data_IF_981664830740
#
_entry.id   IF_981664830740
#
_cell.length_a   1.000
_cell.length_b   1.000
_cell.length_c   1.000
_cell.angle_alpha   90.00
_cell.angle_beta   90.00
_cell.angle_gamma   90.00
#
_symmetry.space_group_name_H-M   'P 1'
#
loop_
_entity.id
_entity.type
_entity.pdbx_description
1 polymer ?
#
# COMPACT_ATOMS: atom_id res chain seq x y z
N UNK A 1 -27.07 -38.33 1.45
CA UNK A 1 -27.79 -36.98 2.34
C UNK A 1 -27.01 -36.17 2.01
N UNK A 2 -27.04 -34.86 1.29
CA UNK A 2 -26.00 -34.54 1.30
C UNK A 2 -26.71 -32.76 2.09
N UNK A 3 -25.55 -32.55 3.16
CA UNK A 3 -25.79 -31.58 4.23
C UNK A 3 -26.10 -30.48 3.80
N UNK A 4 -26.83 -29.35 4.48
CA UNK A 4 -27.01 -27.67 3.33
C UNK A 4 -25.59 -27.57 3.53
N UNK A 5 -25.64 -26.51 2.39
CA UNK A 5 -24.91 -25.51 1.79
C UNK A 5 -25.02 -24.25 3.07
N UNK A 6 -23.54 -23.68 3.44
CA UNK A 6 -23.87 -23.26 4.75
C UNK A 6 -23.33 -22.16 3.82
N UNK A 7 -24.55 -21.00 3.26
CA UNK A 7 -24.67 -20.06 2.93
C UNK A 7 -23.43 -19.10 3.36
N UNK A 8 -22.57 -18.66 2.35
CA UNK A 8 -21.51 -17.40 2.55
C UNK A 8 -21.85 -16.72 2.75
N UNK A 9 -22.48 -15.73 3.88
CA UNK A 9 -22.67 -14.40 4.48
C UNK A 9 -21.69 -13.17 3.25
N UNK A 10 -22.89 -13.20 2.26
CA UNK A 10 -22.84 -11.89 1.51
C UNK A 10 -22.17 -10.91 2.40
N UNK A 11 -20.32 -10.35 2.21
CA UNK A 11 -20.37 -8.89 2.52
C UNK A 11 -21.02 -8.06 2.27
N UNK A 12 -21.92 -7.45 2.47
CA UNK A 12 -22.34 -5.69 2.11
C UNK A 12 -20.60 -4.79 2.27
N UNK A 13 -20.74 -3.90 1.10
CA UNK A 13 -19.91 -3.40 0.52
C UNK A 13 -19.83 -2.63 1.78
N UNK A 14 -18.73 -2.14 2.39
CA UNK A 14 -18.68 -0.71 3.51
C UNK A 14 -19.32 0.15 2.37
N UNK A 15 -20.29 1.32 2.78
CA UNK A 15 -20.14 2.59 2.40
C UNK A 15 -18.86 3.72 2.20
N UNK A 16 -18.10 2.80 3.35
CA UNK A 16 -17.01 3.50 3.68
C UNK A 16 -15.91 4.03 2.50
N UNK A 17 -15.72 5.47 2.39
CA UNK A 17 -15.28 5.82 1.51
C UNK A 17 -13.28 5.61 2.05
N UNK A 18 -12.62 5.30 1.14
CA UNK A 18 -11.69 5.14 1.33
C UNK A 18 -10.49 5.18 0.60
N UNK A 19 -9.19 5.08 0.39
CA UNK A 19 -7.94 5.09 -0.74
C UNK A 19 -7.02 5.14 0.46
N UNK A 20 -6.30 3.60 -0.13
CA UNK A 20 -5.40 3.18 0.62
C UNK A 20 -5.05 2.48 1.79
N UNK A 21 -6.34 1.71 2.23
CA UNK A 21 -6.18 1.09 3.45
C UNK A 21 -5.70 0.35 3.98
N UNK A 22 -5.51 0.64 5.12
CA UNK A 22 -4.51 -0.23 6.54
C UNK A 22 -5.58 -0.03 7.58
N UNK A 23 -5.41 -1.20 8.35
CA UNK A 23 -5.90 -1.56 9.42
C UNK A 23 -5.22 -2.00 10.68
N UNK A 24 -5.83 -1.58 11.73
CA UNK A 24 -4.85 -2.23 13.07
C UNK A 24 -6.45 -2.33 13.92
N UNK A 25 -5.82 -3.24 15.05
CA UNK A 25 -6.98 -3.72 16.66
C UNK A 25 -5.86 -3.16 17.40
N UNK A 26 -6.87 -2.34 18.41
CA UNK A 26 -6.81 -1.83 19.22
C UNK A 26 -7.75 -1.84 20.68
N UNK A 27 -7.61 -3.07 21.57
CA UNK A 27 -8.71 -3.42 22.48
C UNK A 27 -9.43 -4.17 21.75
N UNK A 28 -10.73 -3.75 21.81
CA UNK A 28 -11.76 -4.95 21.20
C UNK A 28 -12.39 -3.67 19.99
N UNK A 29 -11.55 -2.37 19.57
CA UNK A 29 -12.19 -1.79 18.57
C UNK A 29 -11.29 -2.11 17.12
N UNK A 30 -11.93 -2.13 16.08
CA UNK A 30 -10.59 -1.86 14.68
C UNK A 30 -10.60 -0.24 14.29
N UNK A 31 -9.43 -0.32 13.72
CA UNK A 31 -9.34 1.30 13.54
C UNK A 31 -8.52 0.72 11.56
N UNK A 32 -9.16 1.55 10.95
CA UNK A 32 -9.29 1.96 9.82
C UNK A 32 -8.31 3.29 9.22
N UNK A 33 -7.35 3.09 8.80
CA UNK A 33 -6.64 4.48 7.99
C UNK A 33 -6.37 4.29 6.94
N UNK A 34 -6.60 5.91 6.38
CA UNK A 34 -6.14 5.71 4.71
C UNK A 34 -6.00 6.85 4.30
N UNK A 35 -5.46 7.40 2.79
CA UNK A 35 -5.00 8.39 2.32
C UNK A 35 -6.32 9.44 2.37
N UNK A 36 -5.78 10.71 2.84
CA UNK A 36 -6.57 11.86 3.30
C UNK A 36 -5.70 13.12 3.22
N UNK A 37 -6.38 14.31 4.40
CA UNK A 37 -5.87 15.09 5.00
C UNK A 37 -5.47 14.85 6.10
N UNK A 38 -4.51 14.90 6.73
CA UNK A 38 -3.69 14.73 7.83
C UNK A 38 -4.02 12.94 8.08
N UNK A 39 -3.62 12.34 6.92
CA UNK A 39 -4.47 10.88 7.30
C UNK A 39 -5.53 10.51 8.10
N UNK A 40 -6.69 10.20 7.14
CA UNK A 40 -8.14 9.54 7.18
C UNK A 40 -7.86 8.27 8.17
N UNK A 41 -9.00 8.44 9.38
CA UNK A 41 -8.98 7.47 10.49
C UNK A 41 -10.38 7.28 10.88
N UNK A 42 -10.83 6.00 10.82
CA UNK A 42 -11.72 5.12 10.80
C UNK A 42 -12.03 4.37 11.98
N UNK A 43 -12.69 3.91 13.09
CA UNK A 43 -12.82 3.10 14.54
C UNK A 43 -14.60 2.26 13.74
N UNK A 44 -14.60 1.18 14.08
CA UNK A 44 -15.59 0.14 14.10
C UNK A 44 -15.43 -1.02 15.10
N UNK A 45 -16.30 -1.72 15.92
CA UNK A 45 -16.90 -2.68 16.75
C UNK A 45 -16.43 -3.90 16.13
N UNK A 46 -16.86 -4.02 14.85
CA UNK A 46 -16.76 -5.28 14.01
C UNK A 46 -16.70 -4.81 12.81
N UNK A 47 -15.66 -5.99 11.77
CA UNK A 47 -15.26 -5.76 10.19
C UNK A 47 -16.43 -5.26 9.83
N UNK A 48 -17.44 -6.24 9.18
CA UNK A 48 -18.59 -6.00 8.42
C UNK A 48 -19.24 -4.85 9.12
N UNK A 49 -18.96 -4.51 10.21
CA UNK A 49 -20.21 -2.91 10.94
C UNK A 49 -19.63 -1.86 10.23
N UNK A 50 -20.62 -0.53 11.29
CA UNK A 50 -20.54 0.55 10.28
C UNK A 50 -19.00 1.01 10.86
N UNK A 51 -18.38 1.80 10.37
CA UNK A 51 -16.89 2.82 10.45
C UNK A 51 -17.69 4.29 10.83
N UNK A 52 -16.94 4.66 11.68
CA UNK A 52 -17.27 5.66 12.50
C UNK A 52 -15.80 6.61 12.02
N UNK A 53 -15.81 7.46 11.54
CA UNK A 53 -14.56 9.02 11.19
C UNK A 53 -14.33 9.02 12.69
N UNK A 54 -13.02 9.12 12.61
CA UNK A 54 -12.81 10.02 13.64
C UNK A 54 -11.36 10.77 13.20
N UNK A 55 -10.91 11.95 14.44
CA UNK A 55 -10.07 12.94 14.30
C UNK A 55 -8.55 12.02 13.60
N UNK A 56 -8.79 12.93 11.93
CA UNK A 56 -7.00 12.19 11.58
C UNK A 56 -5.58 12.56 11.89
N UNK A 57 -4.86 12.11 11.60
CA UNK A 57 -3.74 11.51 13.16
C UNK A 57 -3.19 13.34 13.19
N UNK A 58 -2.76 14.17 12.13
CA UNK A 58 -2.20 15.21 11.66
C UNK A 58 -2.95 16.37 11.39
N UNK A 59 -3.36 17.21 12.14
CA UNK A 59 -4.34 18.41 12.39
C UNK A 59 -3.48 19.68 11.12
N UNK A 60 -2.31 19.58 11.54
CA UNK A 60 -1.29 20.67 10.36
C UNK A 60 -0.24 19.67 9.92
N UNK A 61 -0.19 19.76 8.47
CA UNK A 61 1.33 19.31 8.20
C UNK A 61 2.44 19.29 9.01
N UNK A 62 3.36 18.25 8.82
CA UNK A 62 4.76 18.44 10.00
C UNK A 62 6.00 18.89 9.58
N UNK A 63 6.03 19.80 10.00
CA UNK A 63 7.24 20.66 9.76
C UNK A 63 8.18 20.83 8.52
N UNK A 64 8.59 19.28 8.78
CA UNK A 64 9.32 18.91 7.60
C UNK A 64 9.01 18.71 6.24
N UNK A 65 7.78 18.42 6.33
CA UNK A 65 7.26 17.65 4.33
C UNK A 65 7.16 19.09 3.31
N UNK A 66 7.67 20.51 4.24
CA UNK A 66 7.56 21.72 3.64
C UNK A 66 9.22 21.43 2.81
N UNK A 67 10.15 20.91 3.21
CA UNK A 67 11.60 20.39 2.79
C UNK A 67 11.58 19.72 1.71
N UNK A 68 10.40 18.44 1.47
CA UNK A 68 10.70 17.37 0.50
C UNK A 68 9.24 17.87 -0.71
N UNK A 69 8.07 18.56 -0.20
CA UNK A 69 7.13 19.03 -1.11
C UNK A 69 6.97 20.04 -0.46
N UNK A 70 7.39 21.28 -1.53
CA UNK A 70 6.94 23.23 -1.74
C UNK A 70 5.09 23.23 -1.37
N UNK A 71 5.42 23.42 -0.48
CA UNK A 71 4.01 24.07 0.16
C UNK A 71 2.74 22.74 0.23
N UNK A 72 3.53 22.25 0.94
CA UNK A 72 2.47 20.76 1.30
C UNK A 72 1.59 21.13 1.65
N UNK A 73 0.42 20.53 1.34
CA UNK A 73 -0.97 20.55 1.47
C UNK A 73 -1.96 19.79 2.36
N UNK A 74 -1.20 18.95 3.09
CA UNK A 74 -1.78 17.62 4.32
C UNK A 74 -2.29 16.75 3.89
N UNK A 75 -2.58 16.69 2.22
CA UNK A 75 -3.11 15.24 1.88
C UNK A 75 -1.97 14.16 2.06
N UNK A 76 -1.50 13.27 2.89
CA UNK A 76 -0.86 12.44 3.13
C UNK A 76 -1.12 10.74 2.74
N UNK A 77 -0.45 9.98 1.96
CA UNK A 77 -0.94 9.06 1.34
C UNK A 77 -0.12 7.69 1.99
N UNK A 78 -0.78 6.81 1.87
CA UNK A 78 -0.44 5.79 2.04
C UNK A 78 0.24 4.80 3.39
N UNK A 79 -1.13 5.04 4.25
CA UNK A 79 -0.52 4.47 5.56
C UNK A 79 -0.36 3.44 5.74
N UNK A 80 0.66 3.08 6.83
CA UNK A 80 1.10 1.50 7.15
C UNK A 80 1.09 1.49 8.58
N UNK A 81 0.49 0.45 9.17
CA UNK A 81 -0.14 0.80 10.67
C UNK A 81 0.60 -0.80 11.70
N UNK A 82 1.62 -0.44 11.78
CA UNK A 82 2.13 -1.59 13.14
C UNK A 82 1.86 -1.78 14.24
N UNK A 83 1.59 -2.52 14.85
CA UNK A 83 2.01 -2.49 16.80
C UNK A 83 3.25 -3.20 16.97
N UNK A 84 3.83 -2.78 17.64
CA UNK A 84 5.37 -3.14 18.26
C UNK A 84 5.50 -2.84 19.85
N UNK A 85 6.05 -3.75 20.30
CA UNK A 85 6.48 -3.06 21.77
C UNK A 85 5.72 -2.04 22.54
N UNK A 86 4.43 -2.54 22.37
CA UNK A 86 3.12 -1.63 23.04
C UNK A 86 3.24 -0.28 22.47
N UNK A 87 3.61 -0.05 20.92
CA UNK A 87 3.51 1.03 20.72
C UNK A 87 2.57 0.96 19.19
N UNK A 88 1.77 1.59 18.42
CA UNK A 88 1.69 1.74 16.96
C UNK A 88 2.46 2.54 16.56
N UNK A 89 3.08 2.05 15.48
CA UNK A 89 3.22 3.15 14.50
C UNK A 89 3.11 3.19 13.08
N UNK A 90 2.68 4.19 12.61
CA UNK A 90 1.95 4.36 11.82
C UNK A 90 3.11 5.13 10.31
N UNK A 91 3.49 4.31 9.34
CA UNK A 91 4.36 5.11 8.43
C UNK A 91 2.94 6.25 7.10
N UNK A 92 3.73 7.25 6.75
CA UNK A 92 2.95 7.66 5.65
C UNK A 92 4.11 8.21 4.77
N UNK A 93 3.37 8.51 4.01
CA UNK A 93 3.91 8.76 2.25
C UNK A 93 3.21 10.85 1.89
N UNK A 94 4.76 11.11 2.00
CA UNK A 94 4.79 12.23 1.98
C UNK A 94 5.05 12.52 0.05
N UNK A 95 4.32 13.10 -0.75
CA UNK A 95 4.81 13.17 -2.04
C UNK A 95 4.00 14.22 -2.80
N UNK A 96 4.34 14.40 -3.86
CA UNK A 96 3.52 14.83 -5.25
C UNK A 96 3.25 14.08 -6.20
N UNK A 97 1.79 14.12 -7.53
CA UNK A 97 1.50 13.17 -8.22
C UNK A 97 2.32 13.22 -9.43
N UNK A 98 3.03 12.11 -9.88
CA UNK A 98 4.00 12.04 -11.03
C UNK A 98 5.47 12.36 -10.61
N UNK A 99 5.66 12.59 -9.72
CA UNK A 99 6.82 12.85 -9.45
C UNK A 99 7.54 11.79 -7.88
N UNK A 100 8.91 11.70 -7.77
CA UNK A 100 9.42 10.77 -6.96
C UNK A 100 10.65 12.04 -5.83
N UNK A 101 10.06 13.61 -5.89
CA UNK A 101 10.29 14.20 -4.65
C UNK A 101 9.39 13.88 -3.71
N UNK A 102 9.77 12.76 -2.44
CA UNK A 102 9.06 11.75 -1.77
C UNK A 102 9.53 11.43 -0.67
N UNK A 103 8.90 11.26 0.54
CA UNK A 103 9.26 10.73 1.94
C UNK A 103 8.58 9.91 2.43
N UNK A 104 8.99 9.00 3.01
CA UNK A 104 8.00 7.96 3.95
C UNK A 104 8.68 8.79 5.32
N UNK A 105 7.39 9.09 6.51
CA UNK A 105 7.70 9.32 7.54
C UNK A 105 6.83 8.37 8.38
N UNK A 106 7.32 8.78 9.95
CA UNK A 106 6.48 7.56 10.78
C UNK A 106 6.12 8.50 12.50
N UNK A 107 5.04 8.31 12.21
CA UNK A 107 4.27 8.65 14.02
C UNK A 107 4.11 7.94 14.49
N UNK A 108 4.18 7.75 15.95
CA UNK A 108 3.81 6.98 17.17
C UNK A 108 2.78 7.24 17.38
N UNK A 109 1.81 6.14 18.02
CA UNK A 109 1.18 6.16 19.96
C UNK A 109 1.33 5.14 20.50
N UNK A 110 1.24 5.54 22.17
CA UNK A 110 0.36 4.24 22.98
C UNK A 110 -0.63 3.38 22.29
N UNK A 111 -1.48 4.13 21.59
CA UNK A 111 -3.05 3.53 21.64
C UNK A 111 -3.53 4.70 20.80
N UNK A 112 -4.80 3.93 20.10
CA UNK A 112 -5.40 4.75 18.76
C UNK A 112 -6.81 5.33 19.67
N UNK A 113 -7.10 4.68 20.54
CA UNK A 113 -8.47 5.68 21.18
C UNK A 113 -7.63 7.21 21.80
N UNK A 114 -8.46 7.52 20.37
CA UNK A 114 -8.57 9.03 20.85
C UNK A 114 -8.89 9.72 22.44
N UNK A 115 -9.42 8.76 23.15
CA UNK A 115 -10.23 9.35 24.28
C UNK A 115 -9.54 8.61 25.69
N UNK A 116 -8.38 7.88 25.13
CA UNK A 116 -7.39 7.48 26.20
C UNK A 116 -6.22 8.60 26.41
N UNK A 117 -6.24 8.56 28.10
CA UNK A 117 -5.39 9.76 28.89
C UNK A 117 -3.94 9.41 28.21
N UNK A 118 -3.60 8.67 27.93
CA UNK A 118 -2.04 8.30 26.90
C UNK A 118 -2.17 8.35 25.57
N UNK A 119 -3.31 8.76 24.43
CA UNK A 119 -3.26 8.85 23.49
C UNK A 119 -2.75 9.89 22.90
N UNK A 120 -1.32 9.59 22.35
CA UNK A 120 -0.59 11.60 22.39
C UNK A 120 0.33 10.28 20.55
N UNK A 121 0.17 11.10 19.32
CA UNK A 121 0.78 11.17 18.62
C UNK A 121 2.11 11.84 18.52
N UNK A 122 3.04 11.11 18.06
CA UNK A 122 4.63 11.62 18.55
C UNK A 122 5.21 11.65 16.99
N UNK A 123 5.69 12.32 16.05
CA UNK A 123 6.20 12.49 14.72
C UNK A 123 7.77 12.30 14.82
N UNK A 124 8.16 11.22 14.37
CA UNK A 124 9.52 10.75 14.49
C UNK A 124 10.44 11.46 12.90
N UNK A 125 9.62 12.21 11.87
CA UNK A 125 10.38 12.64 10.78
C UNK A 125 10.67 11.52 9.46
N UNK A 126 11.52 12.39 8.93
CA UNK A 126 11.97 11.14 7.86
C UNK A 126 12.89 9.96 8.09
N UNK A 127 12.05 8.73 7.71
CA UNK A 127 12.41 7.29 7.78
C UNK A 127 13.55 7.03 6.40
N UNK A 128 12.62 7.48 5.24
CA UNK A 128 13.58 7.43 3.68
C UNK A 128 13.08 8.39 3.11
N UNK A 129 13.91 8.99 1.96
CA UNK A 129 13.33 10.37 0.69
C UNK A 129 14.19 9.58 -0.44
N UNK A 130 13.28 9.54 -1.28
CA UNK A 130 13.66 9.68 -2.77
C UNK A 130 13.74 11.05 -3.01
N UNK A 131 14.97 11.37 -4.06
CA UNK A 131 15.70 12.77 -4.66
C UNK A 131 15.35 12.33 -6.14
N UNK A 132 14.74 13.34 -6.79
CA UNK A 132 15.13 12.87 -8.14
C UNK A 132 16.32 13.12 -8.92
N UNK A 133 16.64 12.55 -9.82
CA UNK A 133 17.66 11.68 -10.50
C UNK A 133 18.78 11.57 -9.81
N UNK A 134 18.66 11.14 -8.87
CA UNK A 134 19.99 10.15 -7.56
C UNK A 134 19.10 9.07 -7.66
N UNK A 135 17.54 9.00 -7.01
CA UNK A 135 16.96 7.54 -6.98
C UNK A 135 16.62 7.46 -7.89
N UNK A 136 16.16 6.11 -8.23
CA UNK A 136 15.35 5.62 -9.40
C UNK A 136 14.58 4.61 -8.39
N UNK A 137 13.83 5.38 -7.63
CA UNK A 137 12.74 4.80 -6.87
C UNK A 137 12.14 5.64 -6.59
N UNK A 138 10.71 5.32 -6.13
CA UNK A 138 10.03 6.39 -5.10
C UNK A 138 9.71 5.97 -3.84
N UNK A 139 9.60 6.97 -2.70
CA UNK A 139 9.81 7.14 -1.14
C UNK A 139 8.54 6.68 -0.96
N UNK A 140 7.69 6.04 -1.31
CA UNK A 140 6.11 6.12 -1.06
C UNK A 140 5.53 4.71 -0.88
N UNK A 141 4.17 4.44 -0.03
CA UNK A 141 3.76 2.98 -0.21
C UNK A 141 4.53 1.73 0.88
N UNK A 142 4.92 2.86 1.90
CA UNK A 142 5.44 1.88 3.26
C UNK A 142 4.63 1.02 3.56
N UNK A 143 5.78 -0.47 3.89
CA UNK A 143 4.86 -1.44 4.39
C UNK A 143 6.02 -2.14 5.66
N UNK A 144 6.01 -2.40 6.65
CA UNK A 144 6.47 -2.79 7.69
C UNK A 144 6.38 -4.45 7.53
N UNK A 145 7.71 -5.12 7.49
CA UNK A 145 7.44 -6.82 8.39
C UNK A 145 8.77 -7.22 8.93
N UNK A 146 8.88 -7.75 9.19
CA UNK A 146 9.87 -9.08 9.89
C UNK A 146 10.03 -10.35 9.60
N UNK A 147 11.21 -10.42 9.50
CA UNK A 147 11.50 -11.76 8.86
C UNK A 147 11.57 -12.53 10.40
N UNK A 148 11.91 -13.97 10.83
CA UNK A 148 11.50 -15.25 10.98
C UNK A 148 12.56 -14.65 12.44
N UNK A 149 14.07 -14.30 12.43
CA UNK A 149 14.74 -13.91 13.73
C UNK A 149 14.01 -12.37 14.18
N UNK A 150 13.07 -11.88 13.94
CA UNK A 150 12.27 -10.69 14.28
C UNK A 150 13.17 -9.57 13.71
N UNK A 151 13.98 -9.18 12.62
CA UNK A 151 14.85 -8.03 11.97
C UNK A 151 13.40 -7.03 11.19
N UNK A 152 13.78 -6.23 11.69
CA UNK A 152 12.70 -5.22 10.64
C UNK A 152 13.09 -5.21 9.37
N UNK A 153 12.22 -4.76 8.71
CA UNK A 153 12.39 -5.03 6.82
C UNK A 153 10.99 -3.79 6.20
N UNK A 154 11.68 -2.95 5.62
CA UNK A 154 10.53 -2.23 5.50
C UNK A 154 10.38 -1.70 3.60
N UNK A 155 9.50 -2.26 2.90
CA UNK A 155 8.95 -2.72 1.73
C UNK A 155 8.34 -1.25 1.40
N UNK A 156 8.70 -1.03 0.18
CA UNK A 156 8.23 0.04 -0.27
C UNK A 156 8.11 0.62 -1.79
N UNK A 157 7.73 1.45 -2.45
CA UNK A 157 7.96 1.39 -4.14
C UNK A 157 6.31 1.94 -4.53
N UNK A 158 6.55 2.58 -5.40
CA UNK A 158 5.55 3.34 -6.84
C UNK A 158 6.36 3.60 -7.84
N UNK A 159 6.03 2.61 -9.00
CA UNK A 159 6.98 2.62 -10.70
C UNK A 159 8.44 2.69 -10.41
N UNK A 160 9.11 3.53 -11.38
CA UNK A 160 10.56 3.87 -11.64
C UNK A 160 10.92 2.31 -11.85
N UNK A 161 11.93 1.97 -10.65
CA UNK A 161 12.62 0.47 -10.83
C UNK A 161 11.41 -0.45 -9.81
N UNK A 162 10.19 -0.21 -9.58
CA UNK A 162 9.37 -1.14 -8.85
C UNK A 162 9.46 -1.23 -7.11
N UNK A 163 9.92 -2.36 -7.05
CA UNK A 163 9.49 -2.55 -5.09
C UNK A 163 10.77 -2.60 -4.46
N UNK A 164 10.92 -1.68 -3.69
CA UNK A 164 12.38 -1.58 -2.81
C UNK A 164 11.81 -2.66 -1.54
N UNK A 165 12.97 -2.73 -0.71
CA UNK A 165 12.86 -3.13 0.44
C UNK A 165 14.33 -3.32 1.40
N UNK A 166 13.84 -2.74 2.82
CA UNK A 166 15.07 -1.88 3.50
C UNK A 166 15.12 -2.12 4.63
N UNK A 167 16.31 -2.73 5.16
CA UNK A 167 16.59 -3.20 6.92
C UNK A 167 16.36 -1.68 7.62
N UNK A 168 15.58 -2.16 8.54
CA UNK A 168 15.26 -0.99 9.53
C UNK A 168 16.34 -1.37 11.05
N UNK A 169 16.62 -0.38 11.45
CA UNK A 169 16.97 -0.53 12.63
C UNK A 169 16.29 -1.30 13.94
N UNK A 170 16.26 -1.00 15.14
CA UNK A 170 15.71 -1.66 16.26
C UNK A 170 14.50 -0.43 16.66
N UNK A 171 14.63 1.16 16.21
CA UNK A 171 14.06 1.75 16.73
C UNK A 171 12.55 1.99 15.84
N UNK A 172 12.60 1.12 14.83
CA UNK A 172 11.56 1.07 13.59
C UNK A 172 11.56 2.49 12.80
N UNK A 173 12.67 3.11 13.42
CA UNK A 173 12.43 4.73 12.70
C UNK A 173 13.62 5.49 12.12
N UNK A 174 14.49 4.84 11.73
CA UNK A 174 15.64 4.69 11.46
C UNK A 174 16.53 3.84 10.11
N UNK A 175 16.77 3.88 9.35
CA UNK A 175 17.69 2.94 8.62
C UNK A 175 18.88 1.97 9.79
N UNK A 176 18.67 0.68 9.35
CA UNK A 176 20.04 0.05 9.54
C UNK A 176 21.52 0.69 9.58
N UNK A 177 22.57 0.57 9.55
CA UNK A 177 23.21 0.76 10.07
C UNK A 177 24.69 -0.45 10.10
N UNK A 178 25.09 -1.23 9.29
CA UNK A 178 24.99 -0.43 7.97
C UNK A 178 24.21 -1.05 6.85
N UNK A 179 23.41 -0.37 5.82
CA UNK A 179 22.06 -0.22 5.23
C UNK A 179 22.30 -1.56 4.62
N UNK A 180 20.78 -2.33 4.27
CA UNK A 180 20.96 -3.24 3.56
C UNK A 180 19.60 -3.16 2.64
N UNK A 181 19.93 -2.97 1.40
CA UNK A 181 18.80 -2.86 0.20
C UNK A 181 18.57 -4.17 -0.60
N UNK A 182 17.34 -4.46 -0.80
CA UNK A 182 16.90 -5.40 -1.80
C UNK A 182 16.02 -5.07 -2.61
N UNK A 183 15.72 -5.24 -4.64
CA UNK A 183 14.93 -5.36 -5.31
C UNK A 183 14.15 -6.50 -5.13
N UNK A 184 12.91 -6.62 -4.85
CA UNK A 184 12.08 -7.46 -4.65
C UNK A 184 10.85 -7.73 -5.63
N UNK A 185 10.20 -6.81 -6.12
CA UNK A 185 9.46 -7.20 -7.48
C UNK A 185 9.22 -5.48 -8.43
N UNK A 186 9.70 -5.69 -9.52
CA UNK A 186 9.10 -4.78 -10.73
C UNK A 186 7.99 -5.48 -12.24
N UNK A 187 7.45 -4.40 -12.85
CA UNK A 187 6.89 -4.96 -13.74
C UNK A 187 7.19 -4.50 -14.95
N UNK A 188 7.53 -4.97 -16.06
CA UNK A 188 8.00 -4.88 -17.18
C UNK A 188 7.18 -3.99 -18.19
N UNK A 189 7.96 -2.84 -18.78
CA UNK A 189 7.23 -1.49 -19.36
C UNK A 189 7.48 -1.57 -20.72
N UNK A 190 6.64 -1.23 -21.49
CA UNK A 190 6.71 -1.10 -23.42
C UNK A 190 7.56 -0.51 -23.38
N UNK A 191 9.05 -0.60 -24.20
CA UNK A 191 10.10 -0.05 -24.65
C UNK A 191 9.54 1.07 -25.45
N UNK A 192 8.52 2.00 -25.87
CA UNK A 192 8.34 2.69 -26.77
C UNK A 192 7.92 4.07 -25.78
N UNK A 193 7.93 3.77 -24.62
CA UNK A 193 6.72 5.01 -23.68
C UNK A 193 8.35 5.66 -22.93
N UNK A 194 7.25 6.69 -22.98
CA UNK A 194 8.93 8.03 -22.32
C UNK A 194 9.51 7.53 -21.22
N UNK A 195 10.60 7.57 -20.83
CA UNK A 195 10.50 7.14 -19.32
C UNK A 195 10.94 8.00 -18.05
N UNK A 196 10.11 9.03 -18.33
CA UNK A 196 9.46 10.10 -17.24
C UNK A 196 8.10 9.80 -17.11
N UNK A 197 7.09 9.70 -17.88
CA UNK A 197 6.05 9.00 -17.51
C UNK A 197 6.32 7.71 -16.80
N UNK A 198 5.19 7.69 -15.59
CA UNK A 198 5.05 6.77 -14.38
C UNK A 198 4.76 5.35 -15.20
N UNK A 199 4.94 4.58 -16.10
CA UNK A 199 4.95 3.89 -17.10
C UNK A 199 3.26 3.73 -18.11
N UNK A 200 3.31 2.41 -18.53
CA UNK A 200 1.70 2.32 -18.30
C UNK A 200 0.58 3.05 -17.41
N UNK A 201 1.17 4.28 -16.34
CA UNK A 201 0.25 4.49 -15.12
C UNK A 201 0.35 5.92 -14.92
N UNK A 202 1.35 6.54 -15.63
CA UNK A 202 1.24 7.96 -15.62
C UNK A 202 0.32 8.64 -16.60
N UNK A 203 -0.32 9.86 -15.72
CA UNK A 203 -1.81 10.69 -15.44
C UNK A 203 -1.43 10.99 -17.16
N UNK A 204 -1.63 11.10 -18.60
CA UNK A 204 -1.41 11.74 -19.04
C UNK A 204 -2.09 12.91 -19.40
N UNK A 205 -2.78 13.79 -18.16
CA UNK A 205 -3.33 14.53 -17.83
C UNK A 205 -2.52 15.57 -17.54
N UNK A 206 -1.07 15.17 -16.78
CA UNK A 206 0.09 15.75 -16.34
C UNK A 206 0.43 16.69 -17.56
N UNK A 207 1.21 17.77 -17.33
CA UNK A 207 2.43 18.32 -18.53
C UNK A 207 3.40 17.92 -17.86
N UNK A 208 4.33 16.86 -18.06
CA UNK A 208 5.62 16.45 -17.49
C UNK A 208 6.60 17.21 -17.58
N UNK A 209 6.40 18.15 -18.91
CA UNK A 209 7.34 18.92 -19.40
C UNK A 209 7.53 20.52 -18.53
N UNK A 210 6.37 20.51 -17.97
CA UNK A 210 6.45 21.36 -16.54
C UNK A 210 7.00 20.73 -15.28
N UNK A 211 6.71 19.79 -14.96
CA UNK A 211 7.39 19.28 -13.91
C UNK A 211 8.91 18.83 -13.73
N UNK A 212 9.25 19.00 -14.99
CA UNK A 212 10.85 18.37 -14.77
C UNK A 212 11.61 19.27 -16.18
N UNK A 213 12.80 19.53 -15.58
CA UNK A 213 13.62 20.04 -16.87
C UNK A 213 14.00 19.21 -17.71
N UNK A 214 14.42 19.95 -19.02
CA UNK A 214 15.09 19.09 -20.79
C UNK A 214 16.20 18.69 -20.19
N UNK A 215 17.14 18.61 -18.92
CA UNK A 215 18.01 17.71 -18.68
C UNK A 215 17.73 16.82 -18.32
N UNK A 216 16.65 16.53 -17.00
CA UNK A 216 16.02 15.59 -16.07
C UNK A 216 15.39 14.69 -17.60
N UNK A 217 15.36 14.83 -18.65
CA UNK A 217 14.24 14.46 -19.38
C UNK A 217 15.54 13.25 -20.00
N UNK A 218 16.79 13.53 -20.83
CA UNK A 218 17.30 12.95 -21.01
C UNK A 218 18.38 11.89 -20.39
N UNK A 219 18.48 11.93 -19.12
CA UNK A 219 19.13 11.34 -17.89
C UNK A 219 18.22 10.03 -17.36
N UNK A 220 16.52 10.71 -17.33
CA UNK A 220 15.96 9.45 -16.86
C UNK A 220 15.42 8.33 -18.44
N UNK A 221 16.07 8.66 -19.60
CA UNK A 221 15.23 8.10 -20.89
C UNK A 221 15.66 6.63 -20.96
N UNK A 222 15.92 5.92 -19.65
CA UNK A 222 16.76 4.75 -20.44
C UNK A 222 15.97 3.72 -19.09
N UNK A 223 15.08 4.50 -18.11
CA UNK A 223 14.32 3.96 -17.14
C UNK A 223 13.01 3.09 -17.85
N UNK A 224 13.47 1.35 -17.56
CA UNK A 224 12.56 0.51 -17.52
C UNK A 224 12.12 0.19 -16.48
N UNK A 225 10.72 0.45 -16.09
CA UNK A 225 9.52 -0.21 -15.10
C UNK A 225 8.15 0.36 -15.71
N UNK A 226 7.25 -0.33 -15.10
CA UNK A 226 5.82 -0.64 -15.44
C UNK A 226 5.21 0.09 -13.94
N UNK A 227 3.74 -0.23 -14.35
CA UNK A 227 2.69 0.12 -13.51
C UNK A 227 2.50 -1.12 -12.35
N UNK A 228 3.99 -0.48 -11.29
CA UNK A 228 3.75 -1.28 -9.81
C UNK A 228 3.73 -0.58 -8.25
N UNK A 229 2.80 -0.93 -7.49
CA UNK A 229 3.11 -0.05 -6.49
C UNK A 229 2.70 -1.01 -5.30
N UNK A 230 2.37 -0.04 -3.96
CA UNK A 230 1.95 -0.55 -2.60
C UNK A 230 2.38 -1.99 -2.25
N UNK A 231 3.34 -2.15 -1.79
CA UNK A 231 3.31 -3.30 -1.09
C UNK A 231 3.37 -3.70 -0.25
N UNK A 232 2.84 -4.91 0.15
CA UNK A 232 2.25 -5.48 1.26
C UNK A 232 2.91 -6.77 1.59
N UNK A 233 3.82 -7.29 2.62
CA UNK A 233 4.54 -8.45 3.22
C UNK A 233 3.37 -9.05 3.67
N UNK A 234 2.92 -9.67 4.03
CA UNK A 234 2.54 -10.82 4.50
C UNK A 234 2.41 -12.37 5.02
N UNK A 235 3.23 -12.57 6.53
CA UNK A 235 3.82 -14.19 6.39
C UNK A 235 2.42 -15.30 6.60
N UNK A 236 2.44 -16.16 5.74
CA UNK A 236 1.23 -17.12 6.28
C UNK A 236 1.77 -18.73 5.77
N UNK A 237 1.77 -19.46 7.08
CA UNK A 237 3.11 -20.42 7.60
C UNK A 237 4.18 -20.76 6.67
N UNK A 238 5.37 -21.03 6.13
CA UNK A 238 6.37 -21.21 6.01
C UNK A 238 7.00 -20.13 4.69
N UNK A 239 5.76 -19.16 4.37
CA UNK A 239 5.90 -18.59 3.44
C UNK A 239 5.42 -16.72 3.56
N UNK A 240 6.76 -15.43 3.31
CA UNK A 240 6.49 -14.43 3.03
C UNK A 240 5.61 -14.65 1.69
N UNK A 241 4.59 -13.48 1.41
CA UNK A 241 3.60 -13.21 0.45
C UNK A 241 3.68 -11.36 0.19
N UNK A 242 4.52 -11.36 -0.86
CA UNK A 242 4.18 -10.19 -1.16
C UNK A 242 3.42 -9.55 -2.02
N UNK A 243 2.20 -8.99 -1.48
CA UNK A 243 1.33 -8.54 -2.69
C UNK A 243 1.92 -7.54 -2.95
N UNK A 244 1.48 -6.96 -4.26
CA UNK A 244 1.48 -5.84 -5.38
C UNK A 244 0.52 -5.24 -6.08
N UNK A 245 0.27 -3.95 -5.61
CA UNK A 245 -0.92 -3.09 -7.22
C UNK A 245 0.11 -3.10 -8.07
N UNK A 246 -1.04 -3.26 -9.51
CA UNK A 246 -0.56 -3.24 -10.91
C UNK A 246 -1.48 -2.75 -11.51
N UNK A 247 -1.53 -1.95 -12.80
CA UNK A 247 -1.89 -0.90 -13.43
C UNK A 247 -2.26 0.59 -12.99
N UNK A 248 -3.34 1.00 -13.18
CA UNK A 248 -3.98 2.07 -13.07
C UNK A 248 -4.71 2.44 -11.91
N UNK A 249 -4.35 2.85 -10.65
CA UNK A 249 -5.46 3.80 -9.80
C UNK A 249 -5.99 5.11 -10.02
N UNK A 250 -6.85 5.77 -9.53
CA UNK A 250 -6.96 6.75 -9.55
C UNK A 250 -7.26 7.53 -10.46
N UNK A 251 -7.98 7.18 -10.97
CA UNK A 251 -8.98 7.61 -12.53
C UNK A 251 -10.34 6.96 -12.45
N UNK A 252 -11.01 7.03 -11.18
CA UNK A 252 -12.37 6.40 -10.94
C UNK A 252 -12.76 5.02 -12.03
N UNK A 253 -13.75 5.45 -12.46
CA UNK A 253 -14.32 4.57 -13.49
C UNK A 253 -13.34 3.55 -14.43
N UNK A 254 -12.00 4.50 -15.20
CA UNK A 254 -11.20 4.24 -16.00
C UNK A 254 -9.50 3.51 -15.41
N UNK A 255 -9.62 3.38 -13.79
CA UNK A 255 -8.86 2.76 -13.30
C UNK A 255 -9.03 1.25 -13.98
N UNK A 256 -7.66 0.94 -13.81
CA UNK A 256 -7.55 -0.91 -14.28
C UNK A 256 -6.47 -1.78 -13.64
N UNK A 257 -6.95 -1.19 -12.26
CA UNK A 257 -5.64 -1.78 -10.87
C UNK A 257 -6.03 -2.92 -10.33
N UNK A 258 -5.22 -3.72 -10.43
CA UNK A 258 -5.08 -5.03 -9.69
C UNK A 258 -4.13 -5.44 -8.54
N UNK A 259 -4.66 -6.57 -7.82
CA UNK A 259 -3.82 -6.93 -6.63
C UNK A 259 -3.27 -8.32 -7.48
N UNK A 260 -2.32 -7.98 -7.18
CA UNK A 260 -1.19 -9.93 -7.90
C UNK A 260 -0.54 -10.23 -6.47
N UNK A 261 0.58 -11.12 -6.48
CA UNK A 261 1.21 -11.67 -4.88
C UNK A 261 2.18 -12.91 -5.88
N UNK A 262 3.20 -12.60 -5.38
CA UNK A 262 4.35 -14.04 -5.15
C UNK A 262 4.86 -14.33 -3.40
N UNK A 263 5.71 -15.28 -3.72
CA UNK A 263 6.05 -15.86 -2.09
C UNK A 263 7.53 -16.24 -2.29
N UNK A 264 8.03 -16.32 -1.20
CA UNK A 264 9.43 -16.71 -0.89
C UNK A 264 9.46 -17.18 0.74
N UNK A 265 10.21 -18.16 0.58
CA UNK A 265 10.44 -18.69 1.96
C UNK A 265 11.51 -17.78 2.99
N UNK A 266 12.14 -16.80 2.68
CA UNK A 266 12.86 -15.42 2.68
C UNK A 266 12.35 -13.82 2.68
N UNK A 267 11.87 -13.52 3.85
CA UNK A 267 11.75 -11.71 3.48
C UNK A 267 12.45 -10.96 2.28
N UNK A 268 13.38 -11.48 1.98
CA UNK A 268 14.30 -10.48 0.99
C UNK A 268 14.51 -11.35 -0.43
N UNK A 269 13.44 -12.33 -0.80
CA UNK A 269 13.08 -13.21 -1.49
C UNK A 269 14.23 -14.10 -2.26
N UNK A 270 14.19 -15.01 -3.56
CA UNK A 270 13.53 -14.13 -4.55
C UNK A 270 11.53 -14.93 -4.44
N UNK A 271 11.22 -13.53 -4.50
CA UNK A 271 9.41 -13.90 -4.79
C UNK A 271 9.32 -14.46 -5.58
N UNK A 272 8.44 -15.90 -6.20
CA UNK A 272 7.78 -16.16 -7.09
C UNK A 272 6.41 -16.39 -7.13
N UNK A 273 5.65 -16.16 -8.24
CA UNK A 273 4.35 -16.60 -8.33
C UNK A 273 4.18 -17.58 -8.51
N UNK A 274 2.65 -18.23 -9.11
CA UNK A 274 2.20 -19.32 -9.03
C UNK A 274 2.92 -20.75 -10.22
N UNK A 275 3.57 -19.53 -11.37
CA UNK A 275 4.31 -19.85 -12.28
C UNK A 275 5.62 -20.82 -12.25
N UNK A 276 6.20 -19.98 -11.26
CA UNK A 276 7.45 -19.64 -10.98
C UNK A 276 8.50 -18.67 -11.63
N UNK A 277 7.71 -17.51 -11.89
CA UNK A 277 8.26 -16.39 -12.51
C UNK A 277 8.74 -15.59 -11.34
N UNK A 278 9.28 -14.75 -11.63
CA UNK A 278 10.25 -14.08 -10.40
C UNK A 278 9.72 -12.56 -10.66
N UNK A 279 9.03 -11.87 -9.35
CA UNK A 279 8.50 -10.76 -9.45
C UNK A 279 9.28 -9.65 -9.89
N UNK A 280 10.55 -9.99 -9.61
CA UNK A 280 11.49 -8.94 -10.11
C UNK A 280 11.53 -9.04 -11.46
N UNK A 281 11.24 -10.03 -12.41
CA UNK A 281 11.08 -9.81 -13.49
C UNK A 281 9.61 -10.12 -14.50
N UNK A 282 8.67 -9.04 -13.58
CA UNK A 282 7.15 -9.21 -14.46
C UNK A 282 6.36 -10.13 -13.62
N UNK A 283 6.68 -11.20 -13.11
CA UNK A 283 5.72 -12.29 -12.64
C UNK A 283 4.80 -11.53 -11.42
N UNK A 284 3.97 -12.64 -11.10
CA UNK A 284 2.52 -12.19 -10.37
C UNK A 284 1.61 -12.92 -10.44
N UNK A 285 0.90 -13.57 -9.29
CA UNK A 285 -0.15 -14.16 -9.65
C UNK A 285 -1.52 -13.62 -8.97
N UNK A 286 -2.58 -13.03 -10.08
CA UNK A 286 -3.52 -12.16 -9.97
C UNK A 286 -4.38 -12.70 -8.33
N UNK A 287 -4.86 -11.66 -7.70
CA UNK A 287 -5.78 -11.81 -6.63
C UNK A 287 -6.97 -11.66 -6.24
N UNK A 288 -7.21 -9.82 -6.53
CA UNK A 288 -8.47 -8.95 -7.21
C UNK A 288 -8.17 -8.02 -8.33
N UNK A 289 -9.36 -7.95 -8.97
CA UNK A 289 -9.55 -6.66 -10.12
C UNK A 289 -10.49 -6.57 -9.91
N UNK A 290 -10.98 -5.35 -11.00
CA UNK A 290 -12.59 -4.97 -11.25
C UNK A 290 -13.13 -5.82 -12.05
N UNK A 291 -14.54 -5.75 -12.22
CA UNK A 291 -15.16 -6.55 -12.76
C UNK A 291 -14.81 -6.47 -13.90
N UNK A 292 -14.90 -7.85 -15.23
CA UNK A 292 -15.18 -7.25 -16.67
C UNK A 292 -15.82 -6.56 -17.25
N UNK A 293 -16.75 -6.42 -16.73
CA UNK A 293 -18.34 -5.40 -17.69
C UNK A 293 -18.30 -4.01 -17.01
N UNK A 294 -17.55 -3.77 -15.75
CA UNK A 294 -17.45 -2.27 -15.18
C UNK A 294 -18.47 -2.16 -14.40
N UNK A 295 -19.84 -3.00 -14.11
CA UNK A 295 -20.85 -2.63 -13.54
C UNK A 295 -21.33 -2.39 -12.67
N UNK A 296 -19.90 -2.48 -11.43
CA UNK A 296 -19.82 -1.74 -10.11
C UNK A 296 -18.51 -1.56 -9.75
N UNK A 297 -17.88 -2.63 -9.41
CA UNK A 297 -16.38 -2.21 -9.86
C UNK A 297 -15.20 -2.24 -10.73
N UNK A 298 -14.63 -1.00 -10.81
CA UNK A 298 -13.90 -0.90 -12.20
C UNK A 298 -12.55 -0.92 -11.60
N UNK A 299 -11.99 -1.50 -10.73
CA UNK A 299 -10.80 -1.85 -10.04
C UNK A 299 -10.42 -2.32 -8.65
N UNK A 300 -9.69 -2.78 -8.00
CA UNK A 300 -9.07 -2.77 -6.90
C UNK A 300 -7.69 -2.95 -6.64
N UNK A 301 -7.31 -2.39 -5.55
CA UNK A 301 -5.96 -2.24 -5.33
C UNK A 301 -5.59 -1.57 -3.70
N UNK A 302 -4.71 -0.98 -3.65
CA UNK A 302 -3.89 -0.99 -2.88
C UNK A 302 -4.03 -1.62 -1.41
N UNK A 303 -3.62 -2.78 -1.44
CA UNK A 303 -3.94 -4.13 -0.50
C UNK A 303 -3.28 -3.72 1.01
N UNK A 304 -3.51 -4.19 1.87
CA UNK A 304 -3.04 -4.72 3.00
C UNK A 304 -4.02 -6.36 3.22
N UNK A 305 -3.37 -6.94 4.72
CA UNK A 305 -3.29 -8.13 5.07
C UNK A 305 -2.98 -8.31 6.21
N UNK A 306 -4.26 -9.13 7.54
CA UNK A 306 -4.09 -9.04 8.27
C UNK A 306 -4.66 -10.73 8.99
N UNK A 307 -4.02 -10.87 10.12
CA UNK A 307 -4.92 -12.41 10.68
C UNK A 307 -5.91 -11.45 12.13
N UNK A 308 -6.92 -11.80 12.11
CA UNK A 308 -8.15 -11.42 12.96
C UNK A 308 -8.66 -13.13 13.54
N UNK A 309 -8.90 -12.91 14.72
CA UNK A 309 -9.38 -14.45 15.62
C UNK A 309 -8.40 -15.48 14.64
N UNK A 310 -8.03 -15.80 14.03
CA UNK A 310 -7.40 -16.43 13.35
C UNK A 310 -8.30 -16.97 12.07
N UNK A 311 -8.39 -15.97 11.16
CA UNK A 311 -9.12 -15.57 9.89
C UNK A 311 -8.55 -14.48 9.19
N UNK A 312 -7.57 -15.15 8.07
CA UNK A 312 -6.85 -14.13 6.70
C UNK A 312 -7.99 -13.25 6.75
N UNK A 313 -7.81 -12.10 6.27
CA UNK A 313 -8.38 -11.10 5.75
C UNK A 313 -7.26 -10.43 4.46
N UNK A 314 -8.31 -9.52 3.15
CA UNK A 314 -7.67 -9.02 2.74
C UNK A 314 -8.24 -7.58 2.50
N UNK A 315 -7.53 -6.69 2.85
CA UNK A 315 -8.07 -5.22 2.84
C UNK A 315 -7.94 -4.39 2.32
N UNK A 316 -8.64 -3.91 1.24
CA UNK A 316 -8.23 -2.97 -0.03
C UNK A 316 -9.44 -2.13 -0.29
N UNK A 317 -8.73 -0.74 -1.29
CA UNK A 317 -10.14 0.12 -2.14
C UNK A 317 -10.26 -0.65 -3.16
N UNK A 318 -11.83 -0.57 -3.51
CA UNK A 318 -12.33 -0.87 -5.13
C UNK A 318 -13.31 0.73 -5.80
N UNK A 319 -12.97 0.97 -7.17
CA UNK A 319 -13.63 2.15 -7.42
C UNK A 319 -15.15 1.97 -7.89
N UNK A 320 -15.66 2.43 -6.84
CA UNK A 320 -17.54 2.06 -7.49
C UNK A 320 -18.19 2.77 -8.80
N UNK A 321 -18.12 2.05 -9.70
CA UNK A 321 -18.81 2.80 -10.73
C UNK A 321 -20.43 3.49 -10.92
N UNK A 322 -21.11 2.94 -9.70
CA UNK A 322 -22.87 3.25 -9.38
C UNK A 322 -22.33 4.46 -8.42
N UNK A 323 -21.23 4.73 -8.20
CA UNK A 323 -20.82 5.89 -7.44
C UNK A 323 -19.86 7.11 -8.08
N UNK A 324 -19.82 7.38 -9.36
CA UNK A 324 -18.95 7.87 -9.73
C UNK A 324 -17.58 7.19 -9.99
N UNK A 325 -17.04 6.35 -9.64
CA UNK A 325 -15.67 6.14 -9.22
C UNK A 325 -15.51 5.92 -7.84
N UNK A 326 -16.09 6.35 -6.93
CA UNK A 326 -15.25 6.48 -5.91
C UNK A 326 -14.65 5.61 -5.04
N UNK A 327 -13.13 5.52 -3.99
CA UNK A 327 -12.87 4.20 -3.58
C UNK A 327 -13.95 3.91 -2.23
N UNK A 328 -14.10 2.76 -2.19
CA UNK A 328 -14.69 2.02 -1.11
C UNK A 328 -13.99 0.73 -0.54
N UNK A 329 -13.83 1.06 0.97
CA UNK A 329 -13.47 -0.09 1.62
C UNK A 329 -14.19 -1.29 1.39
N UNK A 330 -13.33 -2.55 0.85
CA UNK A 330 -13.32 -4.05 0.82
C UNK A 330 -12.65 -4.41 2.17
N UNK A 331 -13.42 -5.80 2.35
CA UNK A 331 -12.55 -6.69 3.19
C UNK A 331 -12.86 -7.87 3.49
N UNK A 332 -12.07 -8.72 2.84
CA UNK A 332 -12.24 -10.01 2.08
C UNK A 332 -11.85 -10.91 3.04
N UNK A 333 -12.30 -12.49 3.33
CA UNK A 333 -11.68 -13.41 3.88
C UNK A 333 -10.82 -14.06 2.56
N UNK A 334 -9.45 -14.15 3.14
CA UNK A 334 -8.54 -15.05 2.43
C UNK A 334 -8.52 -16.66 2.55
N UNK A 335 -9.22 -17.21 1.71
CA UNK A 335 -8.95 -18.53 1.28
C UNK A 335 -7.83 -19.21 1.25
N UNK A 336 -7.12 -20.15 1.79
CA UNK A 336 -5.88 -20.67 1.18
C UNK A 336 -6.04 -21.69 0.15
N UNK A 337 -5.71 -21.99 -1.00
CA UNK A 337 -5.75 -23.02 -1.68
C UNK A 337 -4.13 -23.47 -2.47
N UNK A 338 -3.88 -24.61 -2.29
CA UNK A 338 -2.52 -25.06 -1.90
C UNK A 338 -1.59 -24.04 -2.12
N UNK A 339 -1.68 -23.59 -0.88
CA UNK A 339 -0.97 -22.68 -0.35
C UNK A 339 -0.54 -21.18 -1.28
N UNK A 340 -1.66 -20.61 -1.76
CA UNK A 340 -1.79 -19.55 -2.22
C UNK A 340 -3.05 -19.13 -2.32
N UNK A 341 -3.18 -17.40 -2.14
CA UNK A 341 -4.25 -17.03 -1.16
C UNK A 341 -5.56 -16.77 -2.50
N UNK A 342 -6.88 -16.67 -2.16
CA UNK A 342 -7.78 -17.00 -3.20
C UNK A 342 -8.84 -15.93 -2.29
N UNK A 343 -9.22 -15.10 -2.87
CA UNK A 343 -10.44 -13.72 -2.42
C UNK A 343 -11.53 -13.77 -3.36
N UNK A 344 -13.03 -14.54 -2.71
CA UNK A 344 -13.88 -14.12 -3.40
C UNK A 344 -14.67 -13.15 -2.88
N UNK A 345 -14.94 -12.11 -3.92
CA UNK A 345 -15.78 -11.04 -3.22
C UNK A 345 -17.17 -10.84 -4.15
N UNK A 346 -17.92 -10.05 -3.96
CA UNK A 346 -19.53 -10.47 -4.76
C UNK A 346 -19.44 -9.77 -5.51
N UNK A 347 -19.70 -10.30 -6.96
CA UNK A 347 -19.80 -9.76 -8.10
C UNK A 347 -21.12 -8.90 -8.59
#
# INVERSE_FOLDING_TARGET
>A
MAGPLVASVAAQPTETPIHDPVMAQDGDRYYLFGTGEGIAVWSASELDGEWTQEPSIFDEAPEWTSQVVPNFDNVIWAPDVRQHQGRYYVYYSVSQFGRNSSAIGVVTTPTLDSDDPNHEWTDHGIVIQSVPERDRWNAIDANLAFDDDGSPWLAFGSHWLGIKMVRLDSTLTELATPQEWRHVAERHRYWKVHPRDAGDSANPELNYDSLYTEQIVELNRDSESGAIEAPFVFQHGDYYYLFVSWDRCCRGVESTYKVVVGRSQSITGPYVDKEGEALRHGGGSLVVHGLEDHNRWAAHGHNSAYTFDGTDYLVFHAYDAQDDGTAKLMIEEIEWRDGWPVVSFTE
#
